data_IF_210479567294
#
_entry.id   IF_210479567294
#
_cell.length_a   1.000
_cell.length_b   1.000
_cell.length_c   1.000
_cell.angle_alpha   90.00
_cell.angle_beta   90.00
_cell.angle_gamma   90.00
#
_symmetry.space_group_name_H-M   'P 1'
#
loop_
_entity.id
_entity.type
_entity.pdbx_description
1 polymer ?
#
# COMPACT_ATOMS: atom_id res chain seq x y z
N UNK A 1 6.34 -19.52 4.50
CA UNK A 1 6.90 -20.91 4.64
C UNK A 1 6.02 -21.46 5.94
N UNK A 2 6.31 -20.38 6.95
CA UNK A 2 5.35 -21.01 8.42
C UNK A 2 4.10 -21.04 8.58
N UNK A 3 3.29 -20.10 7.48
CA UNK A 3 1.91 -20.36 7.23
C UNK A 3 1.66 -21.81 6.34
N UNK A 4 2.19 -21.68 5.44
CA UNK A 4 2.12 -22.95 5.04
C UNK A 4 2.20 -24.11 5.34
N UNK A 5 2.93 -24.37 6.04
CA UNK A 5 3.31 -25.67 7.28
C UNK A 5 2.14 -26.06 8.20
N UNK A 6 1.53 -25.03 8.82
CA UNK A 6 0.63 -25.08 9.42
C UNK A 6 -0.88 -25.60 8.84
N UNK A 7 -0.74 -24.91 7.84
CA UNK A 7 -1.95 -25.47 6.98
C UNK A 7 -1.77 -27.00 5.96
N UNK A 8 -0.33 -26.94 6.01
CA UNK A 8 -0.72 -28.65 5.43
C UNK A 8 -1.05 -29.71 6.84
N UNK A 9 0.05 -29.46 7.82
CA UNK A 9 -0.43 -29.62 9.11
C UNK A 9 -1.97 -30.18 9.59
N UNK A 10 -2.62 -29.13 9.48
CA UNK A 10 -4.53 -28.85 9.78
C UNK A 10 -5.00 -29.86 8.77
N UNK A 11 -4.70 -29.53 7.75
CA UNK A 11 -5.82 -30.64 6.69
C UNK A 11 -5.19 -32.45 6.91
N UNK A 12 -3.67 -32.32 7.24
CA UNK A 12 -3.01 -33.87 7.55
C UNK A 12 -3.75 -34.08 8.69
N UNK A 13 -4.08 -33.65 9.42
CA UNK A 13 -4.78 -33.88 10.81
C UNK A 13 -6.24 -34.06 10.80
N UNK A 14 -6.89 -34.02 9.68
CA UNK A 14 -8.06 -34.11 9.60
C UNK A 14 -8.51 -34.61 8.57
N UNK A 15 -7.74 -35.36 7.52
CA UNK A 15 -7.76 -35.59 6.38
C UNK A 15 -7.32 -37.29 6.03
N UNK A 16 -7.99 -38.07 5.27
CA UNK A 16 -7.06 -39.55 5.32
C UNK A 16 -6.19 -39.06 4.09
N UNK A 17 -5.44 -38.52 3.68
CA UNK A 17 -4.69 -37.85 2.51
C UNK A 17 -3.00 -38.50 3.27
N UNK A 18 -2.23 -39.57 2.45
CA UNK A 18 -0.84 -39.82 2.65
C UNK A 18 -0.18 -38.77 3.23
N UNK A 19 0.25 -38.39 1.84
CA UNK A 19 0.75 -36.92 1.94
C UNK A 19 0.02 -35.79 1.68
N UNK A 20 0.69 -34.57 1.83
CA UNK A 20 0.03 -33.04 1.67
C UNK A 20 1.18 -32.25 1.36
N UNK A 21 1.39 -31.32 0.11
CA UNK A 21 2.42 -30.40 -0.10
C UNK A 21 1.43 -28.97 -0.78
N UNK A 22 1.72 -27.97 -0.26
CA UNK A 22 1.63 -26.88 -0.99
C UNK A 22 3.05 -26.26 -1.56
N UNK A 23 2.88 -25.58 -2.89
CA UNK A 23 4.02 -25.08 -3.26
C UNK A 23 3.47 -23.27 -4.19
N UNK A 24 4.57 -22.69 -4.05
CA UNK A 24 4.27 -21.84 -4.87
C UNK A 24 4.71 -22.48 -6.77
N UNK A 25 4.62 -21.18 -7.63
CA UNK A 25 4.67 -21.62 -9.38
C UNK A 25 6.54 -22.47 -9.11
N UNK A 26 7.21 -22.41 -8.61
CA UNK A 26 8.86 -22.59 -8.65
C UNK A 26 9.39 -23.62 -7.73
N UNK A 27 8.79 -23.57 -6.22
CA UNK A 27 9.18 -24.52 -4.94
C UNK A 27 8.30 -25.05 -4.24
N UNK A 28 8.66 -26.17 -3.10
CA UNK A 28 8.01 -26.61 -1.93
C UNK A 28 7.75 -25.81 -0.87
N UNK A 29 6.32 -25.11 -0.67
CA UNK A 29 6.50 -24.13 0.38
C UNK A 29 6.40 -25.02 1.59
N UNK A 30 5.56 -26.01 1.82
CA UNK A 30 5.50 -27.14 2.50
C UNK A 30 5.12 -28.78 2.20
N UNK A 31 5.30 -29.36 2.86
CA UNK A 31 4.92 -30.88 2.67
C UNK A 31 5.24 -31.87 4.41
N UNK A 32 4.05 -32.56 4.03
CA UNK A 32 4.08 -33.56 5.03
C UNK A 32 3.14 -34.33 4.87
N UNK A 33 3.73 -35.53 5.45
CA UNK A 33 3.66 -37.07 5.37
C UNK A 33 4.27 -38.03 4.63
N UNK A 34 3.79 -38.77 3.86
CA UNK A 34 4.58 -39.78 2.95
C UNK A 34 5.64 -39.22 1.89
N UNK A 35 6.83 -40.02 2.00
CA UNK A 35 7.87 -38.96 0.66
C UNK A 35 8.37 -37.15 1.24
N UNK A 36 8.66 -37.46 2.61
CA UNK A 36 9.05 -35.94 3.65
C UNK A 36 10.26 -36.00 3.21
N UNK A 37 11.08 -37.28 3.06
CA UNK A 37 12.63 -37.29 2.80
C UNK A 37 13.43 -37.00 1.59
N UNK A 38 12.27 -36.58 0.64
CA UNK A 38 12.78 -35.82 -0.55
C UNK A 38 11.78 -34.58 -1.03
N UNK A 39 10.60 -35.38 -1.16
CA UNK A 39 9.16 -33.76 -0.93
C UNK A 39 10.41 -32.75 -0.12
N UNK A 40 11.14 -31.88 -0.40
CA UNK A 40 11.49 -30.84 1.21
C UNK A 40 11.05 -29.72 0.78
N UNK A 41 10.19 -28.71 2.13
CA UNK A 41 10.31 -27.10 1.67
C UNK A 41 11.11 -26.72 0.97
N UNK A 42 11.14 -25.20 0.41
CA UNK A 42 12.64 -24.87 -0.45
C UNK A 42 12.83 -25.28 -1.22
N UNK A 43 12.78 -26.75 -2.00
CA UNK A 43 13.44 -27.30 -2.92
C UNK A 43 12.71 -26.85 -3.95
N UNK A 44 13.20 -27.17 -5.63
CA UNK A 44 12.40 -26.52 -6.72
C UNK A 44 11.19 -28.00 -7.21
N UNK A 45 10.38 -27.22 -7.67
CA UNK A 45 9.24 -28.69 -7.83
C UNK A 45 9.87 -29.56 -8.95
N UNK A 46 9.50 -30.69 -8.57
CA UNK A 46 10.31 -31.81 -8.75
C UNK A 46 9.27 -32.94 -9.89
N UNK A 47 7.64 -32.68 -9.62
CA UNK A 47 6.84 -33.51 -10.58
C UNK A 47 6.64 -32.67 -11.57
N UNK A 48 6.65 -33.74 -12.42
CA UNK A 48 5.96 -32.92 -14.36
C UNK A 48 4.25 -32.80 -13.97
N UNK A 49 3.73 -33.60 -12.93
CA UNK A 49 2.20 -33.29 -12.96
C UNK A 49 1.82 -32.12 -12.50
N UNK A 50 2.46 -31.65 -11.09
CA UNK A 50 2.62 -29.99 -11.05
C UNK A 50 2.81 -28.71 -12.06
N UNK A 51 3.72 -29.33 -12.79
CA UNK A 51 3.93 -28.67 -13.77
C UNK A 51 2.92 -28.56 -15.07
N UNK A 52 2.48 -29.01 -15.22
CA UNK A 52 1.04 -29.30 -15.87
C UNK A 52 0.10 -28.68 -15.61
N UNK A 53 0.01 -28.28 -14.11
CA UNK A 53 -1.02 -27.92 -13.36
C UNK A 53 -1.19 -26.41 -13.38
N UNK A 54 0.45 -25.84 -13.75
CA UNK A 54 0.87 -24.26 -13.38
C UNK A 54 0.39 -23.84 -14.78
N UNK A 55 0.26 -24.67 -15.62
CA UNK A 55 0.67 -24.41 -17.14
C UNK A 55 -0.74 -24.45 -17.57
N UNK A 56 -1.81 -25.23 -17.20
CA UNK A 56 -3.07 -25.45 -18.03
C UNK A 56 -4.38 -24.86 -17.23
N UNK A 57 -3.93 -24.33 -15.59
CA UNK A 57 -4.63 -23.92 -14.48
C UNK A 57 -5.84 -25.12 -14.32
N UNK A 58 -6.08 -26.23 -14.35
CA UNK A 58 -6.68 -27.15 -14.20
C UNK A 58 -6.14 -28.26 -13.33
N UNK A 59 -7.26 -28.80 -12.78
CA UNK A 59 -7.06 -29.74 -11.71
C UNK A 59 -6.37 -31.20 -12.62
N UNK A 60 -5.59 -31.70 -12.08
CA UNK A 60 -4.81 -33.07 -12.71
C UNK A 60 -4.91 -34.07 -11.44
N UNK A 61 -5.17 -35.29 -11.66
CA UNK A 61 -5.09 -36.65 -11.02
C UNK A 61 -3.84 -37.87 -11.54
N UNK A 62 -3.28 -37.70 -11.16
CA UNK A 62 -2.87 -39.25 -11.23
C UNK A 62 -3.37 -40.60 -10.33
N UNK A 63 -2.99 -41.49 -11.23
CA UNK A 63 -3.13 -42.57 -10.66
C UNK A 63 -2.13 -43.79 -10.56
N UNK A 64 -1.21 -43.43 -11.23
CA UNK A 64 0.02 -44.00 -11.04
C UNK A 64 1.24 -43.16 -10.74
N UNK A 65 2.11 -43.40 -10.38
CA UNK A 65 3.59 -43.22 -9.82
C UNK A 65 4.19 -42.69 -10.86
N UNK A 66 4.28 -43.13 -11.86
CA UNK A 66 4.01 -42.54 -13.11
C UNK A 66 4.00 -41.27 -13.81
N UNK A 67 3.05 -41.02 -14.01
CA UNK A 67 1.90 -39.99 -13.81
C UNK A 67 2.22 -38.64 -12.98
N UNK A 68 2.29 -39.22 -11.48
CA UNK A 68 2.73 -37.92 -10.95
C UNK A 68 4.05 -37.40 -11.59
N UNK A 69 5.18 -38.36 -12.09
CA UNK A 69 6.54 -38.16 -12.29
C UNK A 69 7.15 -37.60 -11.54
N UNK A 70 7.51 -38.23 -10.21
CA UNK A 70 8.62 -38.16 -9.29
C UNK A 70 9.98 -38.45 -9.81
N UNK A 71 11.15 -37.48 -9.22
CA UNK A 71 12.57 -37.84 -10.10
C UNK A 71 12.79 -39.14 -8.83
N UNK A 72 12.60 -39.14 -8.05
CA UNK A 72 12.70 -40.21 -6.96
C UNK A 72 12.92 -41.65 -6.97
N UNK A 73 13.49 -42.84 -7.44
CA UNK A 73 13.12 -44.30 -7.86
C UNK A 73 12.25 -44.63 -7.20
N UNK A 74 12.74 -44.41 -5.86
CA UNK A 74 11.58 -45.18 -4.99
C UNK A 74 10.26 -44.13 -4.23
N UNK A 75 10.18 -43.61 -4.39
CA UNK A 75 9.10 -42.71 -4.50
C UNK A 75 8.07 -43.46 -3.97
N UNK A 76 6.82 -43.59 -3.22
CA UNK A 76 5.93 -44.34 -2.09
C UNK A 76 5.13 -44.07 -2.92
N UNK A 77 4.62 -42.99 -3.43
CA UNK A 77 3.39 -42.08 -3.80
C UNK A 77 3.21 -42.44 -5.25
N UNK A 78 1.59 -43.17 -4.57
CA UNK A 78 1.26 -43.97 -6.33
C UNK A 78 -0.07 -43.05 -6.84
N UNK A 79 -0.70 -42.25 -6.10
CA UNK A 79 -1.49 -41.58 -6.81
C UNK A 79 -1.78 -40.23 -6.55
N UNK A 80 -2.25 -39.25 -6.80
CA UNK A 80 -2.30 -37.53 -6.96
C UNK A 80 -3.49 -36.95 -7.24
N UNK A 81 -4.12 -36.19 -6.50
CA UNK A 81 -4.86 -34.67 -6.41
C UNK A 81 -4.13 -33.66 -7.18
N UNK A 82 -3.55 -32.94 -8.04
CA UNK A 82 -3.11 -31.47 -7.91
C UNK A 82 -4.07 -30.17 -8.50
N UNK A 83 -4.73 -29.43 -7.73
CA UNK A 83 -5.54 -28.56 -7.68
C UNK A 83 -4.81 -26.86 -7.48
N UNK A 84 -4.93 -26.30 -8.89
CA UNK A 84 -4.36 -25.08 -9.05
C UNK A 84 -5.03 -24.30 -7.55
N UNK A 85 -4.10 -23.57 -7.19
CA UNK A 85 -4.23 -22.37 -6.35
C UNK A 85 -4.06 -20.88 -7.04
N UNK A 86 -5.23 -20.15 -7.24
CA UNK A 86 -5.63 -19.24 -8.18
C UNK A 86 -5.87 -17.52 -6.99
N UNK A 87 -5.19 -16.38 -7.77
CA UNK A 87 -5.47 -15.26 -7.15
C UNK A 87 -5.34 -14.66 -8.63
N UNK A 88 -6.18 -13.14 -8.86
CA UNK A 88 -6.53 -12.23 -9.74
C UNK A 88 -6.04 -12.75 -11.24
N UNK A 89 -7.12 -14.35 -11.75
CA UNK A 89 -6.90 -15.24 -12.61
C UNK A 89 -5.92 -15.65 -13.29
N UNK A 90 -4.46 -15.51 -11.97
CA UNK A 90 -3.13 -16.46 -12.15
C UNK A 90 -3.19 -17.59 -11.35
N UNK A 91 -2.61 -18.28 -11.75
CA UNK A 91 -1.86 -19.46 -10.91
C UNK A 91 -0.58 -19.07 -9.86
N UNK A 92 -0.92 -18.81 -8.53
CA UNK A 92 0.36 -18.29 -8.15
C UNK A 92 0.99 -19.57 -6.99
N UNK A 93 -0.06 -20.99 -7.13
CA UNK A 93 0.81 -22.34 -6.66
C UNK A 93 0.08 -23.24 -6.65
N UNK A 94 0.08 -24.79 -6.36
CA UNK A 94 -0.92 -25.57 -5.91
C UNK A 94 -0.81 -26.16 -4.87
N UNK A 95 -1.86 -26.84 -4.76
CA UNK A 95 -2.29 -28.12 -3.46
C UNK A 95 -2.30 -29.19 -4.01
N UNK A 96 -1.53 -30.04 -3.00
CA UNK A 96 -1.50 -31.36 -3.81
C UNK A 96 -1.49 -32.32 -2.60
N UNK A 97 -2.73 -33.52 -2.84
CA UNK A 97 -2.49 -34.47 -1.93
C UNK A 97 -2.39 -35.68 -2.58
N UNK A 98 -1.62 -36.92 -1.73
CA UNK A 98 -1.05 -38.22 -2.25
C UNK A 98 -1.43 -39.07 -1.81
N UNK A 99 -1.48 -40.38 -2.16
CA UNK A 99 -1.71 -41.05 -1.26
C UNK A 99 -1.00 -42.57 -2.17
N UNK A 100 -0.72 -43.53 -1.01
CA UNK A 100 0.57 -44.28 -1.60
C UNK A 100 -0.13 -45.48 -1.88
N UNK A 101 -1.54 -45.77 -1.82
CA UNK A 101 -2.35 -46.91 -2.69
C UNK A 101 -2.98 -46.11 -3.43
N UNK A 102 -3.22 -46.12 -4.71
CA UNK A 102 -3.68 -45.87 -6.13
C UNK A 102 -5.52 -45.87 -5.48
N UNK A 103 -5.72 -47.18 -5.07
CA UNK A 103 -7.62 -47.29 -5.00
C UNK A 103 -8.42 -46.26 -4.41
N UNK A 104 -7.28 -45.54 -2.90
CA UNK A 104 -7.76 -45.23 -1.82
C UNK A 104 -8.59 -43.97 -3.02
N UNK A 105 -7.76 -43.37 -3.86
CA UNK A 105 -8.01 -41.78 -4.78
C UNK A 105 -9.64 -42.41 -5.72
N UNK A 106 -10.68 -41.87 -4.70
CA UNK A 106 -12.05 -42.05 -5.04
C UNK A 106 -12.28 -40.94 -5.74
N UNK A 107 -13.52 -40.64 -6.04
CA UNK A 107 -14.17 -39.14 -6.82
C UNK A 107 -14.65 -38.45 -5.54
N UNK A 108 -14.84 -39.09 -4.67
CA UNK A 108 -15.17 -37.66 -2.94
C UNK A 108 -13.68 -37.51 -2.91
N UNK A 109 -12.58 -38.13 -2.47
CA UNK A 109 -11.82 -37.79 -2.67
C UNK A 109 -10.79 -36.38 -3.44
N UNK A 110 -11.51 -36.35 -4.59
CA UNK A 110 -11.27 -35.78 -5.89
C UNK A 110 -12.02 -34.38 -5.57
N UNK A 111 -13.13 -34.43 -5.55
CA UNK A 111 -14.43 -33.22 -4.99
C UNK A 111 -13.35 -32.85 -3.60
N UNK A 112 -13.27 -33.12 -2.59
CA UNK A 112 -12.81 -33.01 -1.42
C UNK A 112 -11.41 -32.29 -1.57
N UNK A 113 -10.22 -32.54 -2.52
CA UNK A 113 -9.55 -32.02 -2.84
C UNK A 113 -9.36 -30.30 -3.41
N UNK A 114 -10.68 -30.59 -4.71
CA UNK A 114 -11.03 -29.62 -5.10
C UNK A 114 -11.75 -28.64 -4.33
N UNK A 115 -12.71 -29.02 -3.31
CA UNK A 115 -13.19 -28.08 -2.31
C UNK A 115 -11.92 -27.32 -1.09
N UNK A 116 -10.90 -28.11 -1.28
CA UNK A 116 -10.08 -27.60 -0.38
C UNK A 116 -9.39 -26.24 -0.95
N UNK A 117 -8.91 -26.88 -2.25
CA UNK A 117 -8.32 -25.65 -2.66
C UNK A 117 -8.94 -24.48 -3.22
N UNK A 118 -9.86 -24.11 -3.86
CA UNK A 118 -11.04 -23.67 -3.60
C UNK A 118 -11.23 -22.18 -2.56
N UNK A 119 -11.22 -22.89 -1.51
CA UNK A 119 -11.09 -22.66 0.48
C UNK A 119 -9.78 -21.70 0.29
N UNK A 120 -8.30 -22.44 -0.46
CA UNK A 120 -7.17 -21.63 0.55
C UNK A 120 -7.15 -20.09 -0.65
N UNK A 121 -7.74 -20.68 -2.44
CA UNK A 121 -7.79 -19.34 -3.40
C UNK A 121 -8.39 -18.56 -2.36
N UNK A 122 -9.53 -18.79 -2.00
CA UNK A 122 -10.16 -17.67 -1.30
C UNK A 122 -9.40 -16.80 -0.03
N UNK A 123 -9.03 -17.72 0.48
CA UNK A 123 -8.38 -17.33 1.22
C UNK A 123 -6.68 -16.12 1.01
N UNK A 124 -6.30 -16.62 0.13
CA UNK A 124 -5.71 -16.05 -0.34
C UNK A 124 -5.52 -14.78 -1.06
N UNK A 125 -7.08 -14.64 -1.81
CA UNK A 125 -7.50 -13.61 -2.82
C UNK A 125 -7.76 -12.21 -1.67
N UNK A 126 -8.55 -12.91 -0.13
CA UNK A 126 -8.44 -12.26 0.86
C UNK A 126 -7.66 -11.77 1.33
N UNK A 127 -6.10 -12.19 1.45
CA UNK A 127 -4.90 -11.67 2.26
C UNK A 127 -4.46 -10.87 1.68
N UNK A 128 -5.07 -10.64 0.02
CA UNK A 128 -3.94 -9.66 -0.87
C UNK A 128 -4.72 -8.43 -1.05
N UNK A 129 -6.27 -8.83 -1.12
CA UNK A 129 -7.04 -7.79 -0.87
C UNK A 129 -6.91 -6.51 -0.04
N UNK A 130 -6.63 -7.15 1.19
CA UNK A 130 -6.49 -6.81 2.68
C UNK A 130 -4.70 -6.15 2.40
N UNK A 131 -4.08 -6.39 2.06
CA UNK A 131 -2.32 -5.92 1.85
C UNK A 131 -2.86 -4.63 1.24
N UNK A 132 -3.39 -5.19 -0.13
CA UNK A 132 -3.49 -3.51 -0.81
C UNK A 132 -4.39 -2.22 -0.86
N UNK A 133 -5.23 -2.55 0.12
CA UNK A 133 -5.71 -1.94 1.12
C UNK A 133 -5.18 -1.04 1.92
N UNK A 134 -4.15 -1.93 2.71
CA UNK A 134 -3.31 -1.09 3.47
C UNK A 134 -2.30 -0.59 3.11
N UNK A 135 -1.64 -0.72 1.90
CA UNK A 135 -0.35 -0.15 0.87
C UNK A 135 -1.48 1.28 0.74
N UNK A 136 -2.74 1.20 0.29
CA UNK A 136 -3.31 2.47 -0.39
C UNK A 136 -3.55 3.40 0.92
N UNK A 137 -4.23 2.93 2.08
CA UNK A 137 -4.42 3.60 3.39
C UNK A 137 -3.29 4.35 3.82
N UNK A 138 -1.94 3.57 3.64
CA UNK A 138 -0.67 4.03 3.90
C UNK A 138 0.41 5.23 3.14
N UNK A 139 -0.18 5.62 1.61
CA UNK A 139 0.10 6.04 0.78
C UNK A 139 -0.74 7.31 0.74
N UNK A 140 -2.05 7.57 1.03
CA UNK A 140 -3.00 7.95 1.29
C UNK A 140 -2.64 9.44 2.86
N UNK A 141 -2.27 8.25 3.59
CA UNK A 141 -1.49 9.32 4.42
C UNK A 141 -0.36 9.74 4.47
N UNK A 142 1.04 8.74 3.76
CA UNK A 142 1.88 9.74 3.54
C UNK A 142 1.67 10.83 2.27
N UNK A 143 0.54 11.30 1.66
CA UNK A 143 0.32 12.37 0.86
C UNK A 143 0.10 12.84 1.73
N UNK A 144 -1.53 13.19 2.53
CA UNK A 144 -1.44 13.75 3.65
C UNK A 144 -1.10 14.69 4.25
N UNK A 145 0.37 13.71 4.99
CA UNK A 145 1.59 14.33 5.57
C UNK A 145 2.54 15.00 4.87
N UNK A 146 2.42 14.87 3.44
CA UNK A 146 3.69 15.48 2.19
C UNK A 146 3.32 16.70 2.00
N UNK A 147 1.82 17.18 2.08
CA UNK A 147 1.00 18.46 2.28
C UNK A 147 1.18 19.22 3.08
N UNK A 148 1.29 19.02 4.14
CA UNK A 148 2.04 19.56 5.21
C UNK A 148 3.68 19.77 5.35
N UNK A 149 4.14 20.95 4.88
CA UNK A 149 5.54 21.20 5.21
C UNK A 149 5.74 21.58 6.66
N UNK A 150 6.94 20.24 6.94
CA UNK A 150 6.82 20.21 8.18
C UNK A 150 8.23 20.96 8.66
N UNK A 151 9.06 21.88 7.66
CA UNK A 151 9.90 22.62 7.81
C UNK A 151 9.69 23.98 8.22
N UNK A 152 8.80 24.42 7.58
CA UNK A 152 7.74 25.61 7.64
C UNK A 152 6.57 25.96 9.22
N UNK A 153 6.94 24.21 9.30
CA UNK A 153 5.81 24.21 10.88
C UNK A 153 6.69 24.67 11.98
N UNK A 154 7.92 23.97 11.44
CA UNK A 154 9.19 23.68 12.55
C UNK A 154 9.73 25.25 12.76
N UNK A 155 10.00 26.26 11.47
CA UNK A 155 10.37 27.21 11.42
C UNK A 155 9.16 28.29 12.35
N UNK A 156 8.19 27.89 12.02
CA UNK A 156 7.02 29.21 12.66
C UNK A 156 6.67 28.94 13.93
N UNK A 157 6.71 27.38 14.18
CA UNK A 157 7.43 27.22 16.17
C UNK A 157 7.85 27.96 16.86
N UNK A 158 9.62 28.02 16.09
CA UNK A 158 10.33 28.18 16.48
C UNK A 158 10.57 30.36 16.67
N UNK A 159 10.14 30.49 15.79
CA UNK A 159 9.98 32.12 15.75
C UNK A 159 8.54 32.80 17.19
N UNK A 160 7.37 31.71 16.76
CA UNK A 160 6.85 32.03 17.46
C UNK A 160 6.91 31.68 19.25
N UNK A 161 8.40 31.09 19.59
CA UNK A 161 8.90 30.69 20.65
C UNK A 161 10.19 31.82 20.88
N UNK A 162 10.70 32.14 20.39
CA UNK A 162 11.25 33.39 20.44
C UNK A 162 10.61 34.56 20.86
N UNK A 163 9.76 34.93 20.08
CA UNK A 163 8.99 36.19 20.71
C UNK A 163 7.92 36.34 21.68
N UNK A 164 7.74 34.85 22.08
CA UNK A 164 7.16 34.53 23.71
C UNK A 164 7.78 35.13 24.45
N UNK A 165 8.83 35.53 24.72
CA UNK A 165 9.78 36.05 25.56
C UNK A 165 10.02 37.63 25.38
N UNK A 166 9.52 38.00 24.14
CA UNK A 166 9.47 40.06 23.93
C UNK A 166 8.65 39.99 23.68
N UNK A 167 7.62 39.56 23.07
CA UNK A 167 6.26 40.32 22.77
C UNK A 167 4.94 39.03 22.19
N UNK A 168 4.24 39.39 23.78
CA UNK A 168 3.64 37.94 24.32
C UNK A 168 2.12 38.27 23.10
N UNK A 169 1.54 39.41 22.88
CA UNK A 169 0.81 39.73 21.94
C UNK A 169 0.82 39.21 20.76
N UNK A 170 1.81 39.75 20.18
CA UNK A 170 2.65 39.27 18.70
C UNK A 170 2.90 37.54 18.39
N UNK A 171 3.48 37.08 19.47
CA UNK A 171 3.34 35.15 19.68
C UNK A 171 1.84 34.69 19.99
N UNK A 172 0.78 35.55 20.49
CA UNK A 172 -0.35 34.82 20.31
C UNK A 172 -0.77 34.58 18.83
N UNK A 173 -0.68 36.40 18.18
CA UNK A 173 -1.63 35.96 16.89
C UNK A 173 -0.67 35.39 15.84
N UNK A 174 0.42 34.77 15.73
CA UNK A 174 1.21 33.60 15.14
C UNK A 174 0.40 32.84 15.51
N UNK A 175 0.25 32.34 16.76
CA UNK A 175 -0.24 30.93 16.78
C UNK A 175 -1.22 30.92 16.17
N UNK A 176 -2.13 31.91 16.28
CA UNK A 176 -3.82 31.92 15.80
C UNK A 176 -3.70 31.96 14.12
N UNK A 177 -2.69 32.23 13.65
CA UNK A 177 -2.72 32.25 12.19
C UNK A 177 -1.80 30.75 11.65
N UNK A 178 -1.26 30.25 12.35
CA UNK A 178 -0.72 29.08 12.20
C UNK A 178 -1.54 27.96 12.47
N UNK A 179 -2.78 28.19 13.07
CA UNK A 179 -3.67 27.04 13.50
C UNK A 179 -4.58 27.20 12.40
N UNK A 180 -4.76 29.01 11.55
CA UNK A 180 -5.88 29.00 10.96
C UNK A 180 -4.94 28.38 9.36
N UNK A 181 -3.85 29.07 9.08
CA UNK A 181 -2.89 27.97 7.75
C UNK A 181 -3.34 26.63 8.11
N UNK A 182 -2.92 25.88 9.47
CA UNK A 182 -2.92 24.71 9.64
C UNK A 182 -4.25 23.91 8.51
N UNK A 183 -5.47 24.18 9.91
CA UNK A 183 -7.11 24.25 9.27
C UNK A 183 -6.92 24.29 7.33
N UNK A 184 -6.59 25.58 7.31
CA UNK A 184 -7.21 25.59 5.82
C UNK A 184 -6.58 24.57 4.91
N UNK A 185 -5.01 24.14 5.25
CA UNK A 185 -4.32 23.33 4.74
C UNK A 185 -4.94 21.92 4.58
N UNK A 186 -5.49 20.88 6.01
CA UNK A 186 -6.08 20.03 6.29
C UNK A 186 -7.67 19.95 5.29
N UNK A 187 -8.14 20.93 5.70
CA UNK A 187 -9.61 20.88 4.96
C UNK A 187 -9.58 21.49 3.11
N UNK A 188 -8.96 22.25 2.70
CA UNK A 188 -7.92 22.52 1.29
C UNK A 188 -7.72 20.82 0.44
N UNK A 189 -6.96 20.35 1.23
CA UNK A 189 -6.67 18.58 0.79
C UNK A 189 -7.57 18.09 0.18
N UNK A 190 -8.69 18.16 1.44
CA UNK A 190 -9.87 17.17 0.65
C UNK A 190 -10.99 17.96 -0.33
N UNK A 191 -10.83 19.38 -0.07
CA UNK A 191 -11.94 20.16 -1.41
C UNK A 191 -11.54 19.62 -2.70
N UNK A 192 -12.63 20.27 -3.69
CA UNK A 192 -12.15 20.09 -5.04
C UNK A 192 -11.85 21.26 -5.44
N UNK A 193 -12.50 22.58 -4.43
CA UNK A 193 -13.10 23.90 -4.68
C UNK A 193 -13.29 24.79 -3.64
N UNK A 194 -12.67 25.62 -3.25
CA UNK A 194 -12.80 27.02 -2.24
C UNK A 194 -12.87 27.61 -2.85
N UNK A 195 -13.50 28.82 -2.00
CA UNK A 195 -13.93 30.19 -2.18
C UNK A 195 -12.47 31.14 -2.97
N UNK A 196 -12.47 31.72 -3.76
CA UNK A 196 -10.92 32.57 -3.61
C UNK A 196 -10.64 33.79 -2.18
N UNK A 197 -12.02 33.90 -1.75
CA UNK A 197 -11.68 34.79 -0.63
C UNK A 197 -10.89 33.54 0.64
N UNK A 198 -11.09 32.30 0.82
CA UNK A 198 -10.60 31.64 1.77
C UNK A 198 -9.62 31.12 1.70
N UNK A 199 -8.80 30.73 -0.06
CA UNK A 199 -7.57 30.65 -0.53
C UNK A 199 -6.55 32.15 -0.19
N UNK A 200 -7.34 33.00 -0.52
CA UNK A 200 -6.68 34.35 0.27
C UNK A 200 -6.47 34.52 1.34
N UNK A 201 -7.50 34.33 2.52
CA UNK A 201 -6.96 34.18 3.97
C UNK A 201 -5.83 33.54 4.08
N UNK A 202 -6.11 32.16 3.32
CA UNK A 202 -4.69 31.20 3.79
C UNK A 202 -3.35 31.32 3.47
N UNK A 203 -3.61 31.98 2.35
CA UNK A 203 -1.77 32.65 1.58
C UNK A 203 -1.71 34.18 2.71
N UNK A 204 -2.81 34.81 3.23
CA UNK A 204 -2.49 35.67 4.20
C UNK A 204 -1.97 35.36 5.46
N UNK A 205 -2.20 34.10 5.97
CA UNK A 205 -1.89 33.56 7.36
C UNK A 205 -0.46 33.02 6.80
N UNK A 206 -0.35 32.59 6.10
CA UNK A 206 0.81 31.88 5.77
C UNK A 206 2.12 33.18 5.46
N UNK A 207 1.44 34.47 5.08
CA UNK A 207 2.73 35.46 4.81
C UNK A 207 2.73 35.78 6.16
N UNK A 208 1.92 36.00 6.97
CA UNK A 208 2.15 37.01 8.64
C UNK A 208 3.29 36.02 9.23
N UNK A 209 2.93 34.68 8.95
CA UNK A 209 4.39 33.59 9.62
C UNK A 209 5.59 33.84 9.08
N UNK A 210 5.67 34.04 7.85
CA UNK A 210 6.84 34.16 7.40
C UNK A 210 7.74 35.77 7.47
N UNK A 211 6.41 36.44 7.20
CA UNK A 211 6.99 37.50 7.70
C UNK A 211 7.62 38.01 8.99
N UNK A 212 6.75 37.26 10.14
CA UNK A 212 7.55 37.47 11.45
C UNK A 212 9.08 36.65 11.48
N UNK A 213 9.27 35.50 10.63
CA UNK A 213 10.17 35.14 10.78
C UNK A 213 11.83 36.33 9.78
N UNK A 214 10.95 36.94 8.77
CA UNK A 214 12.01 37.28 8.05
C UNK A 214 11.65 39.38 7.91
N UNK A 215 11.52 39.99 9.09
CA UNK A 215 10.90 41.46 8.65
C UNK A 215 11.54 42.41 7.73
N UNK A 216 10.94 42.89 7.03
CA UNK A 216 10.88 43.38 5.75
C UNK A 216 11.83 42.97 4.67
N UNK A 217 11.52 41.62 4.73
CA UNK A 217 12.15 41.05 3.71
C UNK A 217 12.20 41.53 2.22
N UNK A 218 10.35 41.32 2.34
CA UNK A 218 9.28 41.36 1.11
C UNK A 218 8.28 42.22 1.57
N UNK A 219 7.21 42.55 0.35
CA UNK A 219 6.30 42.83 0.69
C UNK A 219 4.83 42.28 -0.16
N UNK A 220 4.05 41.88 0.07
CA UNK A 220 2.78 41.13 -0.60
C UNK A 220 1.92 42.02 -1.25
N UNK A 221 1.34 42.42 -2.03
CA UNK A 221 0.33 43.48 -2.78
C UNK A 221 -0.80 42.44 -2.95
N UNK A 222 -2.37 42.75 -2.91
CA UNK A 222 -3.30 41.92 -3.49
C UNK A 222 -4.22 42.84 -4.34
N UNK A 223 -4.28 42.96 -5.62
CA UNK A 223 -5.01 43.57 -6.74
C UNK A 223 -6.07 42.12 -7.20
N UNK A 224 -7.22 42.81 -6.57
CA UNK A 224 -8.34 41.52 -7.21
C UNK A 224 -9.64 42.28 -7.62
N UNK A 225 -9.61 42.13 -8.66
CA UNK A 225 -10.57 42.67 -9.78
C UNK A 225 -11.68 41.82 -10.48
N UNK A 226 -11.91 40.54 -9.44
CA UNK A 226 -13.10 39.25 -9.65
C UNK A 226 -14.06 39.65 -8.13
N UNK A 227 -15.03 38.68 -8.08
CA UNK A 227 -15.72 38.82 -6.71
C UNK A 227 -14.75 37.44 -5.62
N UNK A 228 -15.02 37.45 -5.07
CA UNK A 228 -14.50 36.90 -4.01
C UNK A 228 -14.62 35.35 -3.50
N UNK A 229 -16.24 35.76 -3.79
CA UNK A 229 -16.83 34.42 -3.88
C UNK A 229 -16.74 33.39 -5.36
N UNK A 230 -15.87 33.56 -5.95
CA UNK A 230 -15.62 32.85 -7.00
C UNK A 230 -14.73 31.17 -6.36
N UNK A 231 -15.06 30.11 -7.14
CA UNK A 231 -14.35 28.53 -6.72
C UNK A 231 -12.92 29.07 -7.33
N UNK A 232 -12.07 28.70 -6.75
CA UNK A 232 -11.17 27.80 -7.54
C UNK A 232 -10.39 26.66 -6.95
N UNK A 233 -9.51 26.15 -7.50
CA UNK A 233 -8.77 25.24 -6.97
C UNK A 233 -8.07 25.37 -5.63
N UNK A 234 -8.04 24.56 -4.40
CA UNK A 234 -7.16 25.31 -3.74
C UNK A 234 -6.15 25.11 -3.83
N UNK A 235 -5.04 25.67 -2.93
CA UNK A 235 -3.37 25.91 -3.31
C UNK A 235 -3.03 26.32 -4.50
N UNK A 236 -3.89 27.08 -4.87
CA UNK A 236 -3.82 27.66 -6.82
C UNK A 236 -2.83 28.64 -6.16
N UNK A 237 -3.35 30.07 -5.51
CA UNK A 237 -2.47 30.95 -5.52
C UNK A 237 -1.16 30.96 -4.34
N UNK A 238 -1.57 29.96 -3.50
CA UNK A 238 -0.73 29.82 -2.50
C UNK A 238 0.76 28.77 -2.62
N UNK A 239 0.62 28.47 -3.49
CA UNK A 239 2.00 27.24 -4.17
C UNK A 239 3.06 28.10 -5.37
N UNK A 240 1.77 29.46 -5.91
CA UNK A 240 2.67 30.80 -6.55
C UNK A 240 3.16 31.63 -5.98
N UNK A 241 2.52 31.93 -5.00
CA UNK A 241 3.28 32.67 -3.72
C UNK A 241 4.42 32.54 -2.81
N UNK A 242 4.38 30.95 -2.40
CA UNK A 242 5.20 30.01 -2.23
C UNK A 242 6.37 29.96 -3.02
N UNK A 243 6.66 30.19 -4.05
CA UNK A 243 7.47 30.02 -5.10
C UNK A 243 8.46 31.00 -5.49
N UNK A 244 7.43 32.59 -5.34
CA UNK A 244 7.85 33.96 -5.84
C UNK A 244 8.97 33.92 -4.59
N UNK A 245 8.34 33.53 -3.27
CA UNK A 245 9.59 34.42 -2.10
C UNK A 245 10.67 33.13 -1.87
N UNK A 246 10.42 32.11 -1.94
CA UNK A 246 11.32 30.91 -2.07
C UNK A 246 12.63 31.27 -3.13
N UNK A 247 12.08 31.90 -4.45
CA UNK A 247 13.19 31.62 -5.18
C UNK A 247 12.81 33.04 -6.50
N UNK A 248 12.34 33.94 -6.16
CA UNK A 248 12.05 34.93 -6.50
C UNK A 248 13.13 36.20 -6.32
N UNK A 249 13.05 35.89 -5.26
CA UNK A 249 14.84 36.73 -4.75
C UNK A 249 15.68 36.68 -4.45
N UNK A 250 16.73 35.76 -5.48
CA UNK A 250 17.99 34.94 -4.60
C UNK A 250 18.86 35.94 -4.62
N UNK A 251 19.34 36.15 -3.74
CA UNK A 251 20.42 37.68 -3.29
C UNK A 251 20.08 38.74 -2.60
N UNK A 252 18.83 38.75 -3.05
CA UNK A 252 18.13 40.42 -2.34
C UNK A 252 17.64 40.19 -0.53
N UNK A 253 18.16 41.22 0.06
CA UNK A 253 17.54 40.73 0.97
C UNK A 253 16.69 41.48 1.92
N UNK A 254 16.47 43.13 1.13
CA UNK A 254 15.02 43.56 0.98
C UNK A 254 14.84 44.40 0.02
N UNK A 255 13.58 45.20 -0.22
CA UNK A 255 12.63 45.93 -0.85
C UNK A 255 12.11 44.97 -1.72
N UNK A 256 12.11 43.63 -1.72
CA UNK A 256 11.14 42.75 -2.70
C UNK A 256 9.58 42.80 -2.49
N UNK A 257 9.28 43.30 -3.95
CA UNK A 257 7.82 42.90 -3.98
C UNK A 257 7.51 41.99 -4.65
N UNK A 258 6.17 41.56 -4.40
CA UNK A 258 5.07 40.57 -4.79
C UNK A 258 3.85 41.18 -4.95
N UNK A 259 3.57 40.99 -6.09
CA UNK A 259 2.07 41.54 -6.32
C UNK A 259 1.24 40.60 -7.04
N UNK A 260 0.01 40.17 -6.25
CA UNK A 260 -0.88 39.07 -6.49
C UNK A 260 -1.96 39.39 -7.08
N UNK A 261 -2.20 39.51 -8.94
CA UNK A 261 -3.16 39.88 -9.66
C UNK A 261 -4.11 39.47 -9.95
N UNK A 262 -5.25 38.99 -9.45
CA UNK A 262 -6.56 38.18 -9.99
C UNK A 262 -7.33 38.76 -10.51
N UNK A 263 -7.55 38.42 -11.94
CA UNK A 263 -8.76 38.85 -12.79
C UNK A 263 -9.18 38.17 -13.54
N UNK A 264 -10.51 38.50 -14.59
CA UNK A 264 -11.00 37.82 -14.91
C UNK A 264 -10.45 36.65 -16.30
#
# INVERSE_FOLDING_TARGET
MKSAQQIVKIIKEHTNFDAISITNREMILAHIGAASDHHIAGKTLVTQLSQSVITSGKVQVARTAKAIGCAHPDCPLEAAVVVPLSAHHEIVGTLKMYYVDSWRLTPVEIQLAMGLGEIFAGQIRLGEAEKQATLLRNAEIKSLQAQVNPHFFFNAINTISALSRFDVDQARQLLLQLATYFRANLLGARATQITLDAEIKQVQAYLELEQARFPHRYQVNFEIAVDRNVLVPPFSIQVLVENAIKHGFEGRKSGNVVTVIVTR
#
